data_IF_489659138434
#
_entry.id   IF_489659138434
#
_cell.length_a   1.000
_cell.length_b   1.000
_cell.length_c   1.000
_cell.angle_alpha   90.00
_cell.angle_beta   90.00
_cell.angle_gamma   90.00
#
_symmetry.space_group_name_H-M   'P 1'
#
loop_
_entity.id
_entity.type
_entity.pdbx_description
1 polymer ?
#
# COMPACT_ATOMS: atom_id res chain seq x y z
N UNK A 1 -5.43 -21.94 1.85
CA UNK A 1 -6.10 -21.68 2.92
C UNK A 1 -5.49 -20.56 3.83
N UNK A 2 -6.02 -19.41 3.49
CA UNK A 2 -4.76 -17.98 4.20
C UNK A 2 -5.60 -18.25 5.73
N UNK A 3 -4.79 -18.40 6.30
CA UNK A 3 -4.70 -18.54 8.26
C UNK A 3 -5.61 -17.32 8.69
N UNK A 4 -6.74 -17.35 9.11
CA UNK A 4 -7.67 -16.54 9.91
C UNK A 4 -6.84 -16.16 11.11
N UNK A 5 -6.27 -15.09 11.18
CA UNK A 5 -5.59 -14.82 12.48
C UNK A 5 -6.73 -14.61 13.76
N UNK A 6 -6.37 -15.19 14.80
CA UNK A 6 -7.36 -14.68 16.09
C UNK A 6 -7.00 -13.15 16.39
N UNK A 7 -8.31 -12.30 16.39
CA UNK A 7 -8.06 -11.23 16.76
C UNK A 7 -7.13 -10.81 17.99
N UNK A 8 -7.33 -12.19 19.12
CA UNK A 8 -6.64 -11.91 20.27
C UNK A 8 -5.30 -11.89 20.46
N UNK A 9 -4.94 -12.85 19.17
CA UNK A 9 -3.75 -13.12 19.04
C UNK A 9 -2.87 -12.52 18.08
N UNK A 10 -3.59 -11.30 17.62
CA UNK A 10 -3.06 -10.20 16.80
C UNK A 10 -2.62 -9.63 17.88
N UNK A 11 -4.15 -9.32 18.73
CA UNK A 11 -3.42 -8.19 20.17
C UNK A 11 -2.85 -8.49 20.89
N UNK A 12 -2.17 -9.90 21.56
CA UNK A 12 -1.00 -10.18 22.19
C UNK A 12 0.37 -9.99 21.46
N UNK A 13 0.72 -10.72 20.14
CA UNK A 13 1.58 -10.01 19.51
C UNK A 13 1.85 -9.02 19.07
N UNK A 14 1.00 -8.13 18.90
CA UNK A 14 1.57 -6.45 19.10
C UNK A 14 2.19 -5.82 20.09
N UNK A 15 3.30 -6.02 20.33
CA UNK A 15 4.16 -5.60 21.48
C UNK A 15 3.34 -4.26 21.70
N UNK A 16 2.90 -4.24 22.79
CA UNK A 16 2.54 -2.87 23.29
C UNK A 16 2.81 -1.37 22.47
N UNK A 17 1.71 -0.79 21.90
CA UNK A 17 1.47 0.66 21.07
C UNK A 17 2.05 1.59 21.77
N UNK A 18 2.87 1.20 22.94
CA UNK A 18 3.07 2.10 24.38
C UNK A 18 4.83 2.78 23.20
N UNK A 19 5.47 2.74 22.19
CA UNK A 19 6.25 3.32 21.68
C UNK A 19 5.77 4.05 20.30
N UNK A 20 4.60 4.71 20.26
CA UNK A 20 4.49 5.54 19.18
C UNK A 20 5.49 6.74 18.75
N UNK A 21 6.45 6.99 19.94
CA UNK A 21 6.69 8.25 19.67
C UNK A 21 7.65 8.69 18.01
N UNK A 22 8.61 7.69 17.66
CA UNK A 22 9.23 7.90 16.55
C UNK A 22 7.56 8.15 15.23
N UNK A 23 6.93 6.75 15.04
CA UNK A 23 5.60 7.04 14.18
C UNK A 23 5.05 8.95 14.62
N UNK A 24 5.03 9.21 15.54
CA UNK A 24 4.20 10.47 16.00
C UNK A 24 5.18 12.00 15.65
N UNK A 25 6.32 11.41 15.52
CA UNK A 25 7.98 12.40 15.04
C UNK A 25 7.59 12.50 13.20
N UNK A 26 7.21 11.10 12.93
CA UNK A 26 6.82 11.08 11.82
C UNK A 26 5.51 11.68 10.65
N UNK A 27 4.69 11.62 11.68
CA UNK A 27 3.19 11.98 11.80
C UNK A 27 3.60 14.07 11.92
N UNK A 28 4.02 14.05 12.41
CA UNK A 28 4.34 15.96 12.60
C UNK A 28 5.05 16.08 11.85
N UNK A 29 6.15 15.90 11.05
CA UNK A 29 6.23 16.37 10.14
C UNK A 29 5.76 15.88 9.18
N UNK A 30 5.07 15.21 8.39
CA UNK A 30 4.11 14.65 7.65
C UNK A 30 2.93 15.95 7.30
N UNK A 31 2.48 16.11 8.45
CA UNK A 31 1.20 17.30 9.23
C UNK A 31 1.94 18.30 8.62
N UNK A 32 3.21 18.83 9.57
CA UNK A 32 3.93 20.60 9.47
C UNK A 32 3.97 20.47 7.47
N UNK A 33 4.47 19.96 6.95
CA UNK A 33 4.44 20.00 5.62
C UNK A 33 3.60 20.30 4.96
N UNK A 34 2.30 19.46 5.13
CA UNK A 34 1.19 19.92 4.55
C UNK A 34 0.48 21.02 4.74
N UNK A 35 0.97 21.32 5.57
CA UNK A 35 -0.04 22.92 6.49
C UNK A 35 0.70 23.82 5.70
N UNK A 36 2.12 23.83 5.50
CA UNK A 36 3.22 24.94 4.90
C UNK A 36 3.07 24.80 2.88
N UNK A 37 2.11 23.62 2.19
CA UNK A 37 2.08 23.63 1.02
C UNK A 37 0.54 23.34 0.71
N UNK A 38 -0.39 24.07 0.89
CA UNK A 38 -2.25 23.48 1.14
C UNK A 38 -1.92 23.28 -0.71
N UNK A 39 -3.00 22.51 -1.10
CA UNK A 39 -3.17 22.57 -1.87
C UNK A 39 -4.16 22.76 -2.42
N UNK A 40 -4.81 23.64 -3.65
CA UNK A 40 -5.76 24.20 -4.06
C UNK A 40 -6.65 23.17 -4.98
N UNK A 41 -7.79 23.75 -4.57
CA UNK A 41 -8.66 22.74 -5.29
C UNK A 41 -8.93 22.89 -6.94
N UNK A 42 -8.14 22.18 -7.52
CA UNK A 42 -8.32 22.21 -8.77
C UNK A 42 -9.48 20.92 -9.53
N UNK A 43 -9.61 21.42 -10.81
CA UNK A 43 -10.31 20.64 -11.01
C UNK A 43 -9.42 19.90 -12.24
N UNK A 44 -9.22 18.08 -11.85
CA UNK A 44 -8.60 16.92 -12.54
C UNK A 44 -9.01 15.70 -12.42
N UNK A 45 -9.00 15.63 -13.63
CA UNK A 45 -9.61 13.83 -13.82
C UNK A 45 -8.46 12.85 -12.98
N UNK A 46 -9.54 11.65 -12.97
CA UNK A 46 -8.80 11.15 -12.23
C UNK A 46 -7.09 10.11 -12.25
N UNK A 47 -6.17 10.07 -11.95
CA UNK A 47 -4.80 9.47 -12.04
C UNK A 47 -5.15 8.04 -12.84
N UNK A 48 -6.27 7.35 -11.96
CA UNK A 48 -6.22 5.85 -12.26
C UNK A 48 -7.12 5.67 -13.53
N UNK A 49 -7.85 6.18 -13.96
CA UNK A 49 -9.02 6.02 -15.25
C UNK A 49 -8.75 7.36 -16.19
N UNK A 50 -8.49 8.43 -15.78
CA UNK A 50 -8.61 9.41 -16.52
C UNK A 50 -10.05 10.01 -16.65
N UNK A 51 -11.20 9.27 -15.96
CA UNK A 51 -12.46 10.20 -16.03
C UNK A 51 -12.85 11.28 -14.96
N UNK A 52 -13.13 12.30 -15.67
CA UNK A 52 -12.95 13.73 -15.45
C UNK A 52 -14.38 14.34 -14.21
N UNK A 53 -15.29 13.36 -14.05
CA UNK A 53 -15.88 13.69 -13.14
C UNK A 53 -15.30 13.25 -11.56
N UNK A 54 -14.96 13.73 -10.85
CA UNK A 54 -14.73 13.44 -9.23
C UNK A 54 -15.49 14.60 -8.90
N UNK A 55 -15.11 13.61 -7.46
CA UNK A 55 -16.53 14.27 -5.89
C UNK A 55 -15.26 14.82 -4.79
N UNK A 56 -15.30 15.56 -3.91
CA UNK A 56 -15.18 15.22 -2.52
C UNK A 56 -15.74 14.14 -2.10
N UNK A 57 -14.58 14.27 -1.27
CA UNK A 57 -15.21 12.52 -0.38
C UNK A 57 -14.97 12.85 1.26
N UNK A 58 -13.91 13.69 1.66
CA UNK A 58 -13.47 14.04 2.71
C UNK A 58 -12.06 14.47 2.86
N UNK A 59 -11.54 15.65 3.70
CA UNK A 59 -10.35 15.90 4.24
C UNK A 59 -9.14 15.62 5.24
N UNK A 60 -8.10 15.35 5.16
CA UNK A 60 -7.63 15.02 6.08
C UNK A 60 -6.21 16.16 6.01
N UNK A 61 -6.32 16.85 7.56
CA UNK A 61 -5.08 18.24 7.27
C UNK A 61 -5.32 19.24 6.31
N UNK A 62 -6.96 19.41 6.52
CA UNK A 62 -7.00 20.58 4.54
C UNK A 62 -6.52 20.21 3.46
N UNK A 63 -6.21 19.19 2.88
CA UNK A 63 -5.46 18.38 2.31
C UNK A 63 -7.13 17.87 1.78
N UNK A 64 -7.90 17.97 0.50
CA UNK A 64 -9.15 17.61 -0.34
C UNK A 64 -8.83 16.32 -1.03
N UNK A 65 -9.54 14.78 -0.45
CA UNK A 65 -9.46 13.86 -1.10
C UNK A 65 -10.63 13.91 -2.66
N UNK A 66 -10.49 13.43 -3.47
CA UNK A 66 -12.20 13.19 -4.83
C UNK A 66 -11.84 11.84 -4.99
N UNK A 67 -12.97 11.40 -5.05
CA UNK A 67 -13.40 10.31 -5.33
C UNK A 67 -13.87 10.25 -6.73
N UNK A 68 -13.31 9.20 -7.50
CA UNK A 68 -13.80 8.73 -8.82
C UNK A 68 -14.95 7.90 -9.31
N UNK A 69 -15.94 8.86 -9.57
CA UNK A 69 -17.40 7.48 -10.09
C UNK A 69 -17.40 6.86 -11.02
N UNK A 70 -16.71 6.73 -11.72
CA UNK A 70 -16.14 5.66 -12.54
C UNK A 70 -15.46 4.30 -12.05
N UNK A 71 -13.93 4.90 -11.45
CA UNK A 71 -13.26 3.26 -10.85
C UNK A 71 -12.90 3.38 -9.61
N UNK A 72 -14.00 4.42 -9.03
CA UNK A 72 -14.06 4.18 -6.98
C UNK A 72 -12.71 4.58 -6.33
N UNK A 73 -11.70 4.72 -7.29
CA UNK A 73 -10.27 5.28 -6.37
C UNK A 73 -10.62 6.70 -5.84
N UNK A 74 -9.39 6.81 -4.89
CA UNK A 74 -9.47 8.21 -3.70
C UNK A 74 -7.92 8.53 -4.42
N UNK A 75 -8.23 10.01 -4.07
CA UNK A 75 -6.73 10.27 -4.69
C UNK A 75 -6.97 11.93 -4.34
N UNK A 76 -5.52 12.44 -4.31
CA UNK A 76 -5.39 13.82 -3.77
C UNK A 76 -5.01 14.28 -5.07
N UNK A 77 -5.50 15.51 -5.69
CA UNK A 77 -4.94 16.51 -6.61
C UNK A 77 -3.84 17.46 -5.95
N UNK A 78 -2.72 16.94 -6.39
CA UNK A 78 -1.60 17.66 -5.87
C UNK A 78 -0.56 17.90 -7.57
N UNK A 79 0.28 18.92 -7.23
CA UNK A 79 1.16 19.56 -7.98
C UNK A 79 2.36 18.14 -7.92
N UNK A 80 3.03 17.51 -8.73
CA UNK A 80 4.34 17.18 -9.05
C UNK A 80 5.35 17.94 -7.85
N UNK A 81 5.43 18.96 -8.18
CA UNK A 81 6.85 19.48 -7.42
C UNK A 81 6.57 19.60 -5.74
N UNK A 82 5.11 19.98 -5.42
CA UNK A 82 4.86 19.31 -4.05
C UNK A 82 5.29 18.23 -3.57
N UNK A 83 4.37 17.11 -3.97
CA UNK A 83 4.64 15.41 -3.80
C UNK A 83 6.33 15.75 -4.09
N UNK A 84 6.95 16.16 -4.93
CA UNK A 84 8.71 15.70 -4.83
C UNK A 84 9.23 16.26 -3.45
N UNK A 85 8.78 17.72 -3.59
CA UNK A 85 9.43 18.02 -1.95
C UNK A 85 9.11 17.53 -1.02
N UNK A 86 8.16 16.64 -0.92
CA UNK A 86 7.27 16.01 0.42
C UNK A 86 8.13 14.79 0.24
N UNK A 87 8.90 14.20 -0.48
CA UNK A 87 9.33 12.73 -0.52
C UNK A 87 10.75 13.08 -0.86
N UNK A 88 11.03 14.14 -0.97
CA UNK A 88 12.32 14.31 -0.99
C UNK A 88 13.15 15.25 0.66
N UNK A 89 11.68 15.07 1.46
CA UNK A 89 12.09 15.98 2.63
C UNK A 89 12.78 15.39 3.21
N UNK A 90 14.65 16.13 3.82
CA UNK A 90 15.64 15.49 4.39
C UNK A 90 15.73 15.30 5.94
N UNK A 91 14.31 15.75 6.40
CA UNK A 91 14.00 15.33 8.14
C UNK A 91 13.08 14.11 8.31
N UNK A 92 12.69 13.83 7.17
CA UNK A 92 11.93 12.20 6.95
C UNK A 92 12.40 11.58 6.51
N UNK A 93 13.57 11.23 5.81
CA UNK A 93 14.91 10.56 5.10
C UNK A 93 15.51 10.20 6.69
N UNK A 94 15.86 11.50 7.03
CA UNK A 94 16.86 11.36 8.01
C UNK A 94 16.13 10.46 9.43
N UNK A 95 15.02 10.57 9.58
CA UNK A 95 14.09 9.69 10.46
C UNK A 95 14.04 8.02 10.17
N UNK A 96 13.20 8.21 8.88
CA UNK A 96 13.21 7.06 8.29
C UNK A 96 14.30 5.77 8.45
N UNK A 97 16.01 6.66 7.86
CA UNK A 97 17.02 5.94 7.54
C UNK A 97 17.90 5.18 9.17
N UNK A 98 17.40 6.19 10.49
CA UNK A 98 18.08 5.83 11.26
C UNK A 98 17.89 4.85 11.81
N UNK A 99 18.84 3.95 12.63
CA UNK A 99 18.34 2.51 12.99
C UNK A 99 17.82 2.44 13.92
N UNK A 100 17.29 2.90 15.15
CA UNK A 100 16.09 3.53 15.86
C UNK A 100 14.93 2.97 15.43
N UNK A 101 14.14 4.18 14.21
CA UNK A 101 13.36 3.42 13.54
C UNK A 101 13.03 2.85 12.92
N UNK A 102 13.95 2.03 12.25
CA UNK A 102 14.00 0.54 11.25
C UNK A 102 14.12 -0.64 12.69
N UNK A 103 14.80 -0.57 13.51
CA UNK A 103 14.26 -1.42 14.81
C UNK A 103 13.15 -1.69 15.44
N UNK A 104 12.16 -0.56 15.27
CA UNK A 104 10.94 0.15 15.61
C UNK A 104 10.05 -0.80 14.78
N UNK A 105 10.32 -0.70 13.43
CA UNK A 105 9.53 -1.18 12.06
C UNK A 105 9.66 -2.23 12.11
N UNK A 106 10.80 -3.38 12.52
CA UNK A 106 11.21 -4.27 12.46
C UNK A 106 10.19 -4.86 13.39
N UNK A 107 10.40 -4.81 14.88
CA UNK A 107 9.57 -5.26 16.06
C UNK A 107 7.99 -5.37 15.90
N UNK A 108 7.58 -4.24 14.65
CA UNK A 108 6.44 -3.99 14.61
C UNK A 108 5.78 -4.86 13.51
N UNK A 109 6.02 -4.98 11.99
CA UNK A 109 6.38 -5.76 10.80
C UNK A 109 6.96 -6.95 10.66
N UNK A 110 7.75 -7.27 11.18
CA UNK A 110 8.37 -8.90 11.02
C UNK A 110 7.25 -9.85 10.64
N UNK A 111 6.18 -9.82 11.85
CA UNK A 111 5.19 -11.25 11.62
C UNK A 111 4.50 -10.34 9.90
N UNK A 112 4.55 -9.52 9.47
CA UNK A 112 3.75 -9.16 8.73
C UNK A 112 4.50 -9.57 7.16
N UNK A 113 5.38 -8.83 7.54
CA UNK A 113 6.69 -9.30 6.45
C UNK A 113 7.22 -10.80 6.32
N UNK A 114 6.86 -11.72 6.96
CA UNK A 114 7.38 -12.86 6.98
C UNK A 114 6.04 -13.79 6.06
N UNK A 115 4.83 -13.35 6.50
CA UNK A 115 3.85 -14.25 5.81
C UNK A 115 3.72 -13.11 4.14
N UNK A 116 4.08 -11.83 4.41
CA UNK A 116 4.04 -11.39 2.93
C UNK A 116 5.69 -11.95 2.09
N UNK A 117 6.66 -12.09 2.24
CA UNK A 117 7.58 -13.60 1.51
C UNK A 117 6.95 -15.03 1.59
N UNK A 118 6.29 -15.71 2.43
CA UNK A 118 5.47 -16.73 2.70
C UNK A 118 4.56 -16.45 1.36
N UNK A 119 3.43 -16.07 1.12
CA UNK A 119 2.37 -15.39 0.20
C UNK A 119 3.46 -15.44 -1.08
N UNK A 120 4.61 -14.44 -1.41
CA UNK A 120 5.26 -14.30 -2.57
C UNK A 120 5.86 -15.16 -2.73
N UNK A 121 6.82 -16.22 -2.18
CA UNK A 121 7.37 -17.03 -2.49
C UNK A 121 6.33 -18.17 -3.20
N UNK A 122 5.24 -18.77 -2.61
CA UNK A 122 4.40 -19.73 -3.22
C UNK A 122 3.98 -19.26 -4.01
N UNK A 123 3.46 -17.85 -4.54
CA UNK A 123 2.96 -17.35 -5.94
C UNK A 123 4.07 -17.51 -7.10
N UNK A 124 5.50 -16.89 -6.59
CA UNK A 124 6.55 -17.62 -7.68
C UNK A 124 6.60 -18.35 -8.12
N UNK A 125 6.30 -19.79 -7.00
CA UNK A 125 6.20 -21.31 -7.25
C UNK A 125 5.19 -21.28 -8.89
N UNK A 126 4.06 -21.35 -7.95
CA UNK A 126 2.67 -21.66 -8.80
C UNK A 126 2.55 -20.82 -10.25
N UNK A 127 3.05 -19.60 -10.06
CA UNK A 127 3.09 -19.07 -11.73
C UNK A 127 4.32 -19.51 -12.54
N UNK A 128 5.61 -19.36 -12.36
CA UNK A 128 6.67 -19.63 -12.90
C UNK A 128 7.07 -21.13 -12.65
N UNK A 129 6.72 -21.60 -11.96
CA UNK A 129 7.30 -23.19 -11.67
C UNK A 129 8.51 -23.27 -11.62
N UNK A 130 9.51 -21.73 -11.15
CA UNK A 130 10.52 -22.21 -10.91
C UNK A 130 10.94 -22.06 -9.05
N UNK A 131 11.70 -22.74 -8.75
CA UNK A 131 11.94 -22.19 -7.26
C UNK A 131 13.36 -22.29 -6.76
N UNK A 132 14.19 -21.79 -7.45
CA UNK A 132 15.55 -21.13 -6.98
C UNK A 132 16.27 -19.92 -8.09
N UNK A 133 17.12 -19.58 -8.05
CA UNK A 133 18.08 -18.67 -8.80
C UNK A 133 17.29 -17.80 -9.68
N UNK A 134 16.26 -17.23 -8.86
CA UNK A 134 15.52 -16.09 -9.84
C UNK A 134 16.02 -14.90 -9.75
N UNK A 135 16.72 -14.02 -11.05
CA UNK A 135 16.71 -12.72 -10.73
C UNK A 135 15.22 -11.84 -10.04
N UNK A 136 15.62 -11.12 -9.09
CA UNK A 136 14.74 -9.99 -8.24
C UNK A 136 15.05 -8.82 -8.37
N UNK A 137 14.40 -7.78 -9.51
CA UNK A 137 14.13 -6.34 -9.28
C UNK A 137 13.51 -5.94 -8.33
N UNK A 138 13.98 -5.27 -6.96
CA UNK A 138 12.85 -4.50 -6.28
C UNK A 138 12.76 -3.11 -6.40
N UNK A 139 11.95 -2.48 -6.49
CA UNK A 139 11.50 -0.74 -6.79
C UNK A 139 11.61 0.00 -5.70
N UNK A 140 12.12 1.21 -4.92
CA UNK A 140 11.59 1.90 -4.13
C UNK A 140 11.25 1.45 -2.27
N UNK A 141 11.59 0.65 -2.42
CA UNK A 141 11.28 -0.47 -1.11
C UNK A 141 12.14 0.05 -0.04
N UNK A 142 11.77 1.11 0.78
CA UNK A 142 12.36 1.31 2.01
C UNK A 142 12.16 1.07 3.40
N UNK A 143 12.36 -0.49 3.13
CA UNK A 143 12.11 -1.36 4.47
C UNK A 143 13.06 -2.27 4.10
N UNK A 144 14.49 -1.91 5.07
CA UNK A 144 15.45 -2.80 4.80
C UNK A 144 14.94 -4.49 5.27
N UNK A 145 13.67 -4.45 6.39
CA UNK A 145 13.64 -5.85 7.14
C UNK A 145 12.86 -6.73 6.09
N UNK A 146 12.25 -5.90 4.82
CA UNK A 146 11.21 -6.63 3.74
C UNK A 146 12.04 -7.09 3.12
N UNK A 147 13.15 -6.31 2.14
CA UNK A 147 13.77 -6.51 1.03
C UNK A 147 15.01 -7.40 1.66
N UNK A 148 15.78 -7.98 3.34
CA UNK A 148 16.91 -8.33 3.19
C UNK A 148 15.80 -9.59 3.41
N UNK A 149 14.65 -9.82 3.71
CA UNK A 149 14.05 -11.12 3.43
C UNK A 149 14.03 -11.89 2.10
N UNK A 150 13.31 -11.02 0.90
CA UNK A 150 13.32 -11.68 -0.46
C UNK A 150 15.11 -11.70 -0.61
N UNK A 151 15.85 -10.81 -0.67
CA UNK A 151 17.51 -11.36 -0.85
C UNK A 151 18.03 -12.81 -0.30
N UNK A 152 17.31 -12.54 1.39
CA UNK A 152 17.79 -14.17 1.52
C UNK A 152 16.76 -15.15 1.35
N UNK A 153 15.78 -15.02 0.41
CA UNK A 153 14.55 -16.06 0.05
C UNK A 153 15.74 -17.14 -0.81
N UNK A 154 15.31 -18.40 -0.14
CA UNK A 154 15.67 -19.52 -1.27
C UNK A 154 15.20 -19.67 -2.68
N UNK A 155 14.37 -18.77 -3.18
CA UNK A 155 13.97 -18.66 -4.67
C UNK A 155 15.20 -17.36 -5.60
N UNK A 156 15.88 -16.46 -4.26
CA UNK A 156 16.60 -15.52 -4.93
C UNK A 156 18.27 -16.28 -5.23
N UNK A 157 18.37 -16.22 -6.91
CA UNK A 157 19.66 -15.96 -6.94
C UNK A 157 20.34 -14.55 -7.23
N UNK A 158 19.65 -13.65 -8.25
CA UNK A 158 20.63 -12.10 -8.01
C UNK A 158 19.09 -11.52 -7.14
N UNK A 159 19.71 -10.46 -6.51
CA UNK A 159 18.86 -9.32 -6.00
C UNK A 159 19.20 -7.85 -6.22
N UNK A 160 18.70 -7.38 -6.73
CA UNK A 160 18.95 -5.72 -6.96
C UNK A 160 17.66 -4.98 -6.34
N UNK A 161 18.27 -3.91 -5.60
CA UNK A 161 17.45 -2.83 -5.21
C UNK A 161 17.35 -1.79 -5.58
N UNK A 162 16.04 -1.09 -6.39
CA UNK A 162 16.42 0.61 -7.18
C UNK A 162 15.72 1.44 -6.59
N UNK A 163 16.69 2.34 -6.28
CA UNK A 163 15.65 3.23 -5.29
C UNK A 163 14.67 4.45 -5.69
N UNK A 164 14.73 4.00 -7.31
CA UNK A 164 13.92 5.63 -8.49
C UNK A 164 13.81 4.65 -10.07
N UNK A 165 12.65 4.91 -10.68
CA UNK A 165 12.36 4.84 -11.88
C UNK A 165 13.64 5.59 -12.75
N UNK A 166 13.90 6.62 -12.20
CA UNK A 166 14.95 7.58 -12.72
C UNK A 166 16.24 7.08 -12.91
N UNK A 167 17.18 6.11 -11.64
CA UNK A 167 18.18 6.01 -11.64
C UNK A 167 18.73 4.57 -12.88
N UNK A 168 17.62 4.54 -13.84
CA UNK A 168 18.41 3.48 -14.48
C UNK A 168 19.94 3.07 -15.05
N UNK A 169 20.90 4.28 -14.96
CA UNK A 169 22.08 4.07 -15.62
C UNK A 169 23.45 3.05 -14.82
N UNK A 170 22.91 2.23 -13.56
CA UNK A 170 24.28 1.72 -13.32
C UNK A 170 23.33 0.17 -12.86
N UNK A 171 22.50 -0.49 -13.73
CA UNK A 171 21.53 -1.70 -13.53
C UNK A 171 22.49 -2.84 -13.89
N UNK A 172 22.49 -3.66 -12.60
CA UNK A 172 23.03 -5.29 -12.89
C UNK A 172 22.57 -5.80 -13.66
N UNK A 173 21.11 -6.00 -13.29
CA UNK A 173 19.97 -6.38 -13.76
C UNK A 173 19.34 -6.00 -15.04
N UNK A 174 19.53 -6.59 -16.46
CA UNK A 174 18.82 -5.64 -17.51
C UNK A 174 17.24 -6.18 -17.28
N UNK A 175 16.77 -7.16 -17.13
CA UNK A 175 15.59 -8.28 -16.53
C UNK A 175 15.31 -8.93 -15.78
N UNK A 176 14.44 -8.67 -14.76
CA UNK A 176 14.14 -9.55 -13.22
C UNK A 176 13.20 -10.98 -14.03
N UNK A 177 12.91 -11.96 -13.28
CA UNK A 177 12.35 -13.20 -13.22
C UNK A 177 11.48 -12.39 -12.45
N UNK A 178 11.55 -11.66 -11.43
CA UNK A 178 10.28 -11.24 -10.55
C UNK A 178 10.85 -9.81 -10.07
N UNK A 179 10.00 -8.47 -10.11
CA UNK A 179 10.06 -7.17 -10.20
C UNK A 179 9.10 -6.91 -9.03
N UNK A 180 9.68 -6.83 -7.42
CA UNK A 180 8.41 -6.23 -6.78
C UNK A 180 8.33 -4.47 -6.35
N UNK A 181 7.00 -4.73 -6.45
CA UNK A 181 6.82 -2.71 -6.14
C UNK A 181 5.48 -2.75 -4.86
N UNK A 182 6.59 -2.91 -3.68
CA UNK A 182 6.25 -3.26 -2.49
C UNK A 182 5.72 -1.58 -2.22
N UNK A 183 4.40 -1.57 -2.06
CA UNK A 183 4.33 -0.09 -1.21
C UNK A 183 3.88 1.11 -1.77
N UNK A 184 4.45 0.98 -3.10
CA UNK A 184 4.83 2.55 -3.70
C UNK A 184 3.99 2.97 -4.78
N UNK A 185 2.94 2.08 -4.95
CA UNK A 185 1.79 2.80 -5.90
C UNK A 185 1.18 3.72 -4.91
N UNK A 186 0.64 3.89 -3.92
CA UNK A 186 -0.15 4.81 -3.39
C UNK A 186 0.35 6.33 -3.79
N UNK A 187 2.42 6.56 -4.13
CA UNK A 187 2.83 7.53 -3.77
C UNK A 187 3.31 8.16 -5.18
N UNK A 188 2.91 7.42 -6.08
CA UNK A 188 2.17 8.51 -7.50
C UNK A 188 1.47 8.81 -7.94
N UNK A 189 1.62 9.90 -8.75
CA UNK A 189 0.60 10.50 -9.88
C UNK A 189 0.18 9.92 -11.19
N UNK A 190 0.69 9.28 -11.36
CA UNK A 190 1.32 8.54 -12.78
C UNK A 190 1.45 7.02 -12.56
N UNK A 191 0.28 6.65 -11.89
CA UNK A 191 0.20 4.81 -11.75
C UNK A 191 0.37 3.73 -13.52
N UNK A 192 -0.51 4.63 -14.08
CA UNK A 192 -0.27 3.69 -15.07
C UNK A 192 1.26 4.11 -15.97
N UNK A 193 1.58 4.99 -16.26
CA UNK A 193 3.09 4.92 -16.97
C UNK A 193 4.14 4.76 -15.95
N UNK A 194 4.23 4.68 -14.70
CA UNK A 194 5.16 3.98 -13.88
C UNK A 194 4.66 2.66 -13.85
N UNK A 195 4.32 2.31 -13.93
CA UNK A 195 3.99 0.29 -13.83
C UNK A 195 4.19 0.14 -15.69
N UNK A 196 3.81 0.90 -16.47
CA UNK A 196 4.66 0.56 -17.54
C UNK A 196 5.71 0.69 -18.07
N UNK A 197 6.88 1.57 -17.66
CA UNK A 197 8.10 1.50 -17.97
C UNK A 197 8.27 0.60 -17.05
N UNK A 198 8.12 0.01 -15.74
CA UNK A 198 8.28 -1.10 -14.89
C UNK A 198 8.61 -2.16 -15.38
N UNK A 199 7.30 -2.79 -16.39
CA UNK A 199 7.40 -3.57 -17.35
C UNK A 199 8.64 -4.06 -18.33
N UNK A 200 8.99 -2.57 -18.67
CA UNK A 200 9.84 -3.43 -19.68
C UNK A 200 11.76 -3.92 -19.31
N UNK A 201 11.64 -3.96 -17.32
CA UNK A 201 12.44 -4.50 -16.61
C UNK A 201 11.97 -5.85 -16.58
N UNK A 202 11.12 -6.69 -16.68
CA UNK A 202 10.76 -7.98 -16.76
C UNK A 202 10.74 -8.51 -17.78
N UNK A 203 11.42 -10.10 -17.40
CA UNK A 203 11.01 -10.98 -18.75
C UNK A 203 10.12 -11.07 -19.11
N UNK A 204 9.78 -11.63 -20.44
CA UNK A 204 8.86 -12.12 -21.12
C UNK A 204 7.47 -13.35 -20.56
N UNK A 205 8.27 -13.60 -19.18
CA UNK A 205 7.39 -14.42 -18.49
C UNK A 205 7.68 -14.40 -16.79
N UNK A 206 8.06 -13.30 -16.83
CA UNK A 206 7.89 -12.47 -15.21
C UNK A 206 7.16 -12.46 -14.72
N UNK A 207 7.28 -11.86 -13.46
CA UNK A 207 6.17 -11.45 -12.65
C UNK A 207 6.21 -10.25 -12.18
N UNK A 208 5.54 -9.61 -12.43
CA UNK A 208 5.21 -8.09 -11.21
C UNK A 208 4.48 -8.55 -9.96
N UNK A 209 4.95 -8.26 -8.87
CA UNK A 209 4.84 -8.52 -7.36
C UNK A 209 4.41 -7.25 -6.95
N UNK A 210 3.38 -6.91 -6.37
CA UNK A 210 2.64 -5.57 -6.11
C UNK A 210 1.61 -5.26 -4.51
N UNK A 211 1.61 -4.49 -3.77
CA UNK A 211 1.26 -4.47 -2.67
C UNK A 211 1.02 -3.10 -2.66
N UNK A 212 -0.47 -2.61 -2.36
CA UNK A 212 -0.96 -1.55 -2.25
C UNK A 212 -2.03 -1.13 -1.14
N UNK A 213 -2.15 -0.16 -0.76
CA UNK A 213 -3.41 0.09 -0.28
C UNK A 213 -4.69 0.86 -0.46
N UNK A 214 -5.79 0.41 -0.84
CA UNK A 214 -6.97 0.40 -0.90
C UNK A 214 -7.77 1.35 -0.81
N UNK A 215 -8.44 2.69 -1.40
CA UNK A 215 -9.37 3.36 -0.94
C UNK A 215 -10.78 2.99 -0.82
N UNK A 216 -11.12 2.11 -1.00
CA UNK A 216 -12.22 1.11 -0.88
C UNK A 216 -12.10 0.36 0.07
N UNK A 217 -11.50 -0.13 0.93
CA UNK A 217 -11.12 -0.56 2.07
C UNK A 217 -12.34 0.22 3.25
N UNK A 218 -12.38 -0.99 4.37
CA UNK A 218 -13.91 -0.39 5.27
C UNK A 218 -13.42 0.47 6.76
N UNK A 219 -12.06 0.68 6.75
CA UNK A 219 -11.27 1.51 7.42
C UNK A 219 -11.37 3.06 7.00
N UNK A 220 -11.17 2.51 5.46
CA UNK A 220 -10.70 4.32 5.04
C UNK A 220 -12.41 4.98 5.04
N UNK A 221 -12.98 4.22 4.48
CA UNK A 221 -14.35 4.50 3.75
C UNK A 221 -15.27 5.07 5.13
N UNK A 222 -14.76 3.99 6.18
CA UNK A 222 -15.59 4.43 7.99
C UNK A 222 -14.85 5.38 8.47
N UNK A 223 -13.87 5.87 8.56
CA UNK A 223 -13.13 6.82 9.31
C UNK A 223 -12.62 8.00 8.49
N UNK A 224 -13.20 7.99 7.30
CA UNK A 224 -12.44 9.07 6.20
C UNK A 224 -11.30 9.71 6.66
N UNK A 225 -10.90 10.87 7.06
CA UNK A 225 -10.56 11.99 7.30
C UNK A 225 -9.88 11.98 8.54
N UNK A 226 -10.62 10.78 9.58
CA UNK A 226 -10.31 10.64 10.57
C UNK A 226 -9.40 9.66 10.79
N UNK A 227 -8.91 8.72 10.07
CA UNK A 227 -7.65 8.16 10.17
C UNK A 227 -6.46 8.45 10.05
N UNK A 228 -5.90 7.76 11.14
CA UNK A 228 -4.92 7.49 11.42
C UNK A 228 -3.39 7.69 10.62
N UNK A 229 -3.79 6.30 10.00
CA UNK A 229 -2.30 5.60 8.90
C UNK A 229 -2.72 6.10 7.82
N UNK A 230 -2.97 7.76 7.38
CA UNK A 230 -3.12 8.15 5.90
C UNK A 230 -2.64 9.57 5.74
N UNK A 231 -1.70 9.99 5.05
CA UNK A 231 -1.10 10.78 5.23
C UNK A 231 -1.05 11.78 3.88
N UNK A 232 -1.53 12.94 3.60
CA UNK A 232 -1.78 13.04 2.12
C UNK A 232 -0.98 13.43 1.45
N UNK A 233 -0.27 13.92 1.10
CA UNK A 233 1.26 13.97 0.03
C UNK A 233 1.79 12.19 0.12
N UNK A 234 2.13 11.53 0.95
CA UNK A 234 2.69 10.32 0.92
C UNK A 234 1.13 8.84 0.33
N UNK A 235 0.41 9.22 0.63
CA UNK A 235 -1.23 8.57 -0.11
C UNK A 235 -1.63 9.37 -0.80
N UNK A 236 -1.23 10.11 -1.96
CA UNK A 236 -1.54 10.37 -3.11
C UNK A 236 -2.46 10.07 -3.78
N UNK A 237 -2.85 8.70 -4.16
CA UNK A 237 -3.56 7.81 -5.08
C UNK A 237 -3.93 6.64 -4.35
N UNK A 238 -5.07 6.12 -3.88
CA UNK A 238 -5.22 5.19 -3.12
C UNK A 238 -6.39 4.40 -3.90
N UNK A 239 -6.23 3.60 -4.86
CA UNK A 239 -7.18 2.83 -5.93
C UNK A 239 -7.87 1.85 -5.29
N UNK A 240 -8.96 2.31 -5.64
CA UNK A 240 -10.20 0.77 -5.57
C UNK A 240 -9.34 -0.69 -5.99
N UNK A 241 -10.35 -1.71 -6.18
CA UNK A 241 -9.84 -3.28 -6.66
C UNK A 241 -9.87 -3.12 -7.99
N UNK A 242 -10.89 -2.54 -8.68
CA UNK A 242 -11.31 -1.55 -9.80
C UNK A 242 -10.69 -1.22 -10.64
N UNK A 243 -10.03 0.14 -9.77
CA UNK A 243 -8.93 0.78 -10.16
C UNK A 243 -7.43 0.25 -10.26
N UNK A 244 -7.24 -0.58 -9.44
CA UNK A 244 -6.14 -1.36 -9.59
C UNK A 244 -6.01 -2.32 -11.16
N UNK A 245 -7.01 -2.93 -11.13
CA UNK A 245 -7.72 -3.44 -12.17
C UNK A 245 -7.23 -2.48 -13.65
N UNK A 246 -7.96 -1.62 -13.48
CA UNK A 246 -7.74 -0.69 -14.82
C UNK A 246 -6.60 -0.66 -14.89
N UNK A 247 -5.34 0.15 -13.88
CA UNK A 247 -4.07 0.60 -14.01
C UNK A 247 -3.33 -0.44 -14.75
N UNK A 248 -3.42 -1.73 -14.07
CA UNK A 248 -2.94 -2.48 -14.52
C UNK A 248 -3.02 -3.06 -16.08
N UNK A 249 -4.36 -3.16 -16.49
CA UNK A 249 -4.89 -3.45 -17.96
C UNK A 249 -3.80 -2.41 -19.12
N UNK A 250 -4.25 -1.01 -18.03
CA UNK A 250 -3.43 -0.12 -19.23
C UNK A 250 -2.20 0.10 -19.25
N UNK A 251 -1.61 -0.29 -18.32
CA UNK A 251 -0.34 -0.55 -17.81
C UNK A 251 0.45 -1.68 -18.87
N UNK A 252 -0.65 -2.58 -19.50
CA UNK A 252 0.29 -3.93 -20.31
C UNK A 252 0.54 -5.07 -19.50
N UNK A 253 -0.53 -5.04 -18.18
CA UNK A 253 0.23 -6.78 -17.57
C UNK A 253 -1.21 -7.20 -17.80
N UNK A 254 -1.14 -8.70 -17.69
CA UNK A 254 -2.41 -9.39 -17.15
C UNK A 254 -2.42 -9.71 -16.15
N UNK A 255 -3.31 -9.52 -15.13
CA UNK A 255 -3.65 -9.54 -13.70
C UNK A 255 -3.63 -11.17 -13.56
N UNK A 256 -3.06 -11.55 -12.91
CA UNK A 256 -3.31 -12.92 -12.47
C UNK A 256 -4.00 -13.62 -11.23
N UNK A 257 -3.90 -12.30 -10.01
CA UNK A 257 -4.29 -12.67 -8.76
C UNK A 257 -4.04 -11.56 -8.04
N UNK A 258 -5.39 -10.55 -7.29
CA UNK A 258 -5.66 -10.10 -6.71
C UNK A 258 -6.15 -10.57 -5.29
N UNK A 259 -6.06 -9.81 -4.19
CA UNK A 259 -6.14 -10.37 -2.78
C UNK A 259 -5.84 -9.64 -2.05
N UNK A 260 -7.25 -9.53 -1.18
CA UNK A 260 -7.05 -8.57 0.39
C UNK A 260 -6.75 -8.74 1.28
N UNK A 261 -5.97 -9.24 2.16
CA UNK A 261 -5.75 -9.85 3.09
C UNK A 261 -5.23 -8.81 4.83
N UNK A 262 -5.75 -7.48 4.54
CA UNK A 262 -5.61 -6.79 5.12
C UNK A 262 -6.05 -7.74 6.41
N UNK A 263 -5.49 -7.01 7.63
CA UNK A 263 -5.69 -7.60 9.07
C UNK A 263 -6.22 -6.61 9.98
N UNK A 264 -5.97 -5.92 9.49
CA UNK A 264 -6.11 -4.70 10.87
C UNK A 264 -7.23 -3.51 10.38
N UNK A 265 -8.31 -3.52 9.34
CA UNK A 265 -9.30 -2.79 9.02
C UNK A 265 -10.04 -2.92 10.47
N UNK A 266 -10.62 -3.14 10.96
CA UNK A 266 -11.37 -3.24 11.87
C UNK A 266 -10.84 -2.89 13.56
N UNK A 267 -9.54 -2.98 13.60
CA UNK A 267 -8.65 -2.56 14.45
C UNK A 267 -8.59 -1.14 14.87
N UNK A 268 -8.53 -0.90 12.89
CA UNK A 268 -8.11 0.70 13.02
C UNK A 268 -9.64 1.37 13.07
N UNK A 269 -10.76 0.83 13.03
CA UNK A 269 -11.88 1.47 13.33
C UNK A 269 -12.28 1.48 14.56
N UNK A 270 -11.99 0.16 15.26
CA UNK A 270 -12.43 0.03 16.75
C UNK A 270 -11.72 1.21 17.66
N UNK A 271 -9.89 1.06 17.45
CA UNK A 271 -9.62 2.05 18.01
C UNK A 271 -9.77 3.59 17.63
N UNK A 272 -10.37 3.96 16.71
CA UNK A 272 -10.73 5.10 16.49
C UNK A 272 -12.56 5.44 16.44
N UNK A 273 -13.21 4.38 17.11
CA UNK A 273 -14.70 4.73 17.27
C UNK A 273 -15.21 5.92 17.12
N UNK A 274 -14.68 6.84 18.47
CA UNK A 274 -15.11 7.87 18.58
C UNK A 274 -15.19 8.84 17.69
N UNK A 275 -14.62 8.14 16.40
CA UNK A 275 -14.49 9.28 14.93
C UNK A 275 -15.26 8.61 13.87
N UNK A 276 -15.81 7.63 14.39
CA UNK A 276 -17.08 7.18 13.40
C UNK A 276 -18.17 8.01 13.11
N UNK A 277 -18.23 8.49 12.19
CA UNK A 277 -19.53 9.39 11.63
C UNK A 277 -20.59 9.08 12.07
N UNK A 278 -21.95 9.90 12.89
CA UNK A 278 -22.72 9.07 13.46
C UNK A 278 -23.63 8.87 12.35
N UNK A 279 -23.55 9.23 11.39
CA UNK A 279 -24.69 8.69 10.06
C UNK A 279 -24.41 7.08 9.84
N UNK A 280 -23.22 6.84 10.06
CA UNK A 280 -22.86 5.51 9.77
C UNK A 280 -23.13 4.42 11.10
N UNK A 281 -24.76 4.15 11.06
CA UNK A 281 -25.87 3.53 12.05
C UNK A 281 -24.65 2.32 12.27
N UNK A 282 -24.79 2.01 10.93
CA UNK A 282 -24.25 0.40 11.03
C UNK A 282 -23.22 0.25 11.74
N UNK A 283 -22.20 0.71 11.41
CA UNK A 283 -20.86 0.32 12.15
C UNK A 283 -20.80 0.56 13.52
N UNK A 284 -21.38 1.75 13.68
CA UNK A 284 -21.48 2.55 15.49
C UNK A 284 -22.31 0.81 16.31
N UNK A 285 -23.64 0.38 15.43
CA UNK A 285 -24.01 -0.79 16.33
C UNK A 285 -23.50 -1.87 16.39
N UNK A 286 -22.81 -2.27 14.96
CA UNK A 286 -21.48 -3.00 15.14
C UNK A 286 -20.58 -2.81 16.22
N UNK A 287 -19.82 -1.82 16.35
CA UNK A 287 -18.77 -1.91 18.19
C UNK A 287 -19.78 -1.71 19.02
N UNK A 288 -20.31 -1.72 19.11
CA UNK A 288 -21.14 -1.68 20.43
C UNK A 288 -21.99 -3.03 20.82
N UNK A 289 -22.27 -3.68 19.70
CA UNK A 289 -23.29 -5.04 20.14
C UNK A 289 -22.49 -6.07 19.62
N UNK A 290 -21.47 -6.50 18.89
CA UNK A 290 -20.74 -7.59 18.50
C UNK A 290 -19.44 -7.80 19.59
N UNK A 291 -19.39 -8.78 20.03
CA UNK A 291 -18.21 -9.32 20.48
C UNK A 291 -16.96 -9.74 19.98
N UNK A 292 -15.64 -9.93 20.61
CA UNK A 292 -14.24 -10.16 19.84
C UNK A 292 -14.37 -10.70 18.56
N UNK A 293 -15.14 -11.97 18.89
CA UNK A 293 -15.30 -12.80 18.11
C UNK A 293 -15.90 -12.74 16.69
N UNK A 294 -16.91 -12.11 16.77
CA UNK A 294 -17.81 -11.71 15.80
C UNK A 294 -16.92 -10.28 15.15
N UNK A 295 -15.93 -9.99 15.19
CA UNK A 295 -15.78 -8.97 14.98
C UNK A 295 -14.47 -9.27 14.01
N UNK A 296 -13.56 -10.91 14.58
CA UNK A 296 -12.68 -11.25 13.96
C UNK A 296 -13.83 -11.62 12.64
N UNK A 297 -14.97 -12.33 12.54
CA UNK A 297 -15.46 -12.80 11.81
C UNK A 297 -16.02 -11.82 10.71
N UNK A 298 -16.30 -10.66 10.72
CA UNK A 298 -16.33 -9.16 10.41
C UNK A 298 -14.90 -9.13 9.73
N UNK A 299 -13.92 -9.55 10.05
CA UNK A 299 -12.56 -8.99 9.49
C UNK A 299 -12.37 -9.46 8.66
N UNK A 300 -12.42 -11.22 8.35
CA UNK A 300 -12.39 -12.36 7.83
C UNK A 300 -13.81 -12.22 6.69
N UNK A 301 -14.63 -11.56 6.75
CA UNK A 301 -15.44 -11.10 5.79
C UNK A 301 -15.02 -10.16 4.62
N UNK A 302 -14.31 -8.96 5.56
CA UNK A 302 -13.53 -7.84 4.74
C UNK A 302 -12.64 -8.54 3.73
N UNK A 303 -11.69 -9.18 4.07
CA UNK A 303 -10.82 -9.81 3.16
C UNK A 303 -10.90 -11.06 2.51
N UNK A 304 -12.00 -11.48 2.53
CA UNK A 304 -12.87 -12.55 1.53
C UNK A 304 -13.58 -11.75 0.38
N UNK A 305 -14.28 -10.83 0.97
CA UNK A 305 -14.90 -9.78 -0.08
C UNK A 305 -13.96 -8.89 -0.61
N UNK A 306 -13.14 -8.73 -0.66
CA UNK A 306 -12.24 -7.28 -1.65
C UNK A 306 -12.36 -6.17 -1.13
N UNK A 307 -13.04 -6.09 0.50
CA UNK A 307 -13.38 -5.01 1.16
C UNK A 307 -11.95 -4.32 2.13
N UNK A 308 -11.30 -5.06 2.39
CA UNK A 308 -10.18 -4.49 3.24
C UNK A 308 -8.88 -3.24 2.22
N UNK A 309 -8.41 -2.94 3.11
CA UNK A 309 -7.38 -1.72 2.72
C UNK A 309 -6.27 -1.76 2.01
N UNK A 310 -6.09 -3.43 1.93
CA UNK A 310 -4.70 -3.62 1.51
C UNK A 310 -4.90 -4.77 0.68
N UNK A 311 -4.29 -4.80 -0.61
CA UNK A 311 -4.07 -5.23 -1.70
C UNK A 311 -2.82 -6.34 -1.86
N UNK A 312 -3.05 -7.33 -2.21
CA UNK A 312 -1.68 -8.28 -2.89
C UNK A 312 -1.60 -8.32 -4.26
N UNK A 313 -1.28 -8.69 -5.02
CA UNK A 313 -1.11 -8.60 -6.72
C UNK A 313 -0.03 -9.27 -7.40
N UNK A 314 -0.07 -10.26 -7.99
CA UNK A 314 0.17 -10.80 -8.41
C UNK A 314 -0.09 -10.59 -10.31
N UNK A 315 0.79 -9.98 -11.24
CA UNK A 315 0.69 -9.98 -12.74
C UNK A 315 1.68 -10.16 -13.48
N UNK A 316 1.43 -10.45 -14.50
CA UNK A 316 2.24 -10.45 -15.54
C UNK A 316 2.42 -10.06 -16.89
N UNK A 317 3.60 -9.59 -17.51
CA UNK A 317 3.33 -8.82 -19.14
C UNK A 317 2.60 -9.45 -20.19
N UNK A 318 1.81 -8.75 -20.64
CA UNK A 318 1.07 -9.31 -21.66
C UNK A 318 1.68 -9.15 -22.86
N UNK A 319 1.41 -10.45 -23.27
CA UNK A 319 2.12 -11.06 -24.52
C UNK A 319 1.64 -10.08 -25.65
N UNK A 320 2.39 -9.56 -26.53
CA UNK A 320 2.63 -9.23 -27.79
C UNK A 320 1.46 -9.50 -28.60
#
# INVERSE_FOLDING_TARGET
MLKAYDYAEIKSKKGSLKNKKLFNQEKILAQKYVLEHPTKLQECSCPVCGHEYTQYIFARWDVNYQFCNSCNSIFVPVEATTLEGYLAMPQMEELRSSDEYQEELEKRRADIWDEQIFWAEYRIYRYLRKNEHLDIIDYGNRNKGLSERFRNSKLCGQYELRDSILSMNTNKLEKADVLLYMNQLQHTLNPIEILSKLRDSIKDDGLLILNTRLGSGFDILTLKGGIDNIFPYEHVMLPSRKGLEKILDKAGYELLEITTPGTMDMEYVLENKERVDHSNFFVKYLLNNVDAGGLVDFQQFLQKSGLSSFAQVIARKRKS
#
